data_IF_574081014104
#
_entry.id   IF_574081014104
#
_cell.length_a   1.000
_cell.length_b   1.000
_cell.length_c   1.000
_cell.angle_alpha   90.00
_cell.angle_beta   90.00
_cell.angle_gamma   90.00
#
_symmetry.space_group_name_H-M   'P 1'
#
loop_
_entity.id
_entity.type
_entity.pdbx_description
1 polymer ?
#
# COMPACT_ATOMS: atom_id res chain seq x y z
N UNK A 1 28.41 1.55 22.69
CA UNK A 1 27.34 2.96 21.87
C UNK A 1 28.32 3.37 20.99
N UNK A 2 27.82 3.21 19.48
CA UNK A 2 28.40 4.02 18.56
C UNK A 2 28.63 5.76 18.86
N UNK A 3 29.26 6.91 18.50
CA UNK A 3 29.83 8.13 18.82
C UNK A 3 29.38 8.69 16.98
N UNK A 4 27.83 8.94 17.21
CA UNK A 4 27.66 9.61 15.82
C UNK A 4 27.85 11.05 15.67
N UNK A 5 28.30 11.56 16.90
CA UNK A 5 28.73 12.98 16.65
C UNK A 5 30.11 13.32 16.06
N UNK A 6 30.78 11.97 16.29
CA UNK A 6 32.42 11.46 15.11
C UNK A 6 32.28 11.52 14.28
N UNK A 7 30.75 10.96 13.61
CA UNK A 7 30.77 11.67 12.05
C UNK A 7 30.52 12.67 11.52
N UNK A 8 31.34 12.91 9.93
CA UNK A 8 30.79 13.35 8.81
C UNK A 8 29.29 13.66 8.27
N UNK A 9 28.99 14.18 7.92
CA UNK A 9 28.04 14.19 6.81
C UNK A 9 27.75 13.45 6.48
N UNK A 10 28.67 13.13 5.24
CA UNK A 10 28.84 11.89 4.28
C UNK A 10 28.71 10.65 5.00
N UNK A 11 29.32 10.28 6.10
CA UNK A 11 29.44 9.43 6.58
C UNK A 11 28.10 8.72 7.04
N UNK A 12 27.72 9.74 7.82
CA UNK A 12 26.03 9.85 8.43
C UNK A 12 24.86 9.04 6.99
N UNK A 13 25.28 9.57 6.39
CA UNK A 13 24.09 9.56 5.37
C UNK A 13 25.02 8.06 4.75
N UNK A 14 26.03 7.23 4.31
CA UNK A 14 26.57 6.59 3.97
C UNK A 14 26.16 5.04 4.91
N UNK A 15 26.26 5.47 6.30
CA UNK A 15 25.88 4.63 7.45
C UNK A 15 24.19 4.15 8.00
N UNK A 16 23.41 5.85 7.41
CA UNK A 16 22.14 5.18 7.08
C UNK A 16 21.32 4.15 6.26
N UNK A 17 22.29 4.80 4.91
CA UNK A 17 21.88 3.44 3.62
C UNK A 17 22.57 2.23 3.83
N UNK A 18 23.23 2.17 5.14
CA UNK A 18 23.66 0.52 4.88
C UNK A 18 22.42 -0.14 5.76
N UNK A 19 22.17 0.79 7.11
CA UNK A 19 21.06 0.25 7.92
C UNK A 19 19.79 0.17 7.09
N UNK A 20 19.60 0.89 6.52
CA UNK A 20 18.51 0.49 5.38
C UNK A 20 18.55 -1.06 4.54
N UNK A 21 19.60 -1.13 3.98
CA UNK A 21 20.22 -2.34 3.61
C UNK A 21 19.81 -3.24 4.45
N UNK A 22 20.41 -3.31 5.91
CA UNK A 22 20.10 -4.39 6.88
C UNK A 22 19.11 -4.21 7.25
N UNK A 23 18.28 -3.14 7.60
CA UNK A 23 16.42 -3.54 7.42
C UNK A 23 15.84 -4.38 6.32
N UNK A 24 15.88 -4.01 5.44
CA UNK A 24 15.12 -4.63 4.19
C UNK A 24 15.76 -5.93 3.92
N UNK A 25 16.86 -6.65 4.09
CA UNK A 25 16.94 -7.76 4.43
C UNK A 25 16.37 -8.46 5.21
N UNK A 26 16.14 -8.09 6.70
CA UNK A 26 15.88 -8.65 7.83
C UNK A 26 14.28 -8.79 7.70
N UNK A 27 13.81 -7.66 7.15
CA UNK A 27 12.02 -7.55 6.62
C UNK A 27 11.89 -9.03 5.40
N UNK A 28 12.28 -9.03 4.37
CA UNK A 28 12.41 -9.72 3.44
C UNK A 28 12.37 -11.26 4.41
N UNK A 29 13.12 -11.63 5.31
CA UNK A 29 13.63 -12.57 5.73
C UNK A 29 12.40 -12.97 6.66
N UNK A 30 11.75 -12.10 7.79
CA UNK A 30 10.77 -11.75 8.09
C UNK A 30 9.40 -12.48 7.55
N UNK A 31 9.07 -11.95 6.32
CA UNK A 31 8.21 -12.18 5.48
C UNK A 31 8.00 -13.75 4.78
N UNK A 32 9.55 -14.08 4.49
CA UNK A 32 9.54 -15.75 4.16
C UNK A 32 9.59 -16.63 5.40
N UNK A 33 9.78 -16.04 6.66
CA UNK A 33 9.32 -16.97 7.99
C UNK A 33 7.92 -16.99 7.81
N UNK A 34 7.73 -16.29 8.10
CA UNK A 34 5.98 -15.82 8.21
C UNK A 34 5.06 -16.77 7.15
N UNK A 35 5.28 -16.56 6.15
CA UNK A 35 4.88 -17.53 5.02
C UNK A 35 4.87 -18.93 5.29
N UNK A 36 6.27 -18.98 5.58
CA UNK A 36 6.45 -20.62 6.02
C UNK A 36 6.07 -20.67 7.24
N UNK A 37 5.95 -20.03 8.42
CA UNK A 37 5.54 -20.25 9.36
C UNK A 37 3.50 -20.64 9.09
N UNK A 38 3.20 -20.00 8.68
CA UNK A 38 1.85 -19.78 8.01
C UNK A 38 1.45 -21.08 7.21
N UNK A 39 2.09 -21.67 6.46
CA UNK A 39 1.89 -23.04 5.67
C UNK A 39 2.16 -24.16 6.79
N UNK A 40 2.61 -24.07 7.91
CA UNK A 40 2.98 -25.03 8.74
C UNK A 40 2.36 -24.94 9.96
N UNK A 41 1.13 -24.19 9.56
CA UNK A 41 0.16 -23.91 10.85
C UNK A 41 1.06 -23.72 11.71
N UNK A 42 2.07 -22.72 11.98
CA UNK A 42 3.02 -22.75 13.43
C UNK A 42 2.48 -22.05 14.86
N UNK A 43 1.07 -21.43 14.02
CA UNK A 43 0.19 -20.38 15.41
C UNK A 43 -0.16 -21.51 16.09
N UNK A 44 -0.54 -23.06 15.89
CA UNK A 44 -0.89 -23.84 16.72
C UNK A 44 0.30 -24.67 17.86
N UNK A 45 1.32 -24.72 17.43
CA UNK A 45 2.57 -24.92 18.43
C UNK A 45 2.71 -24.05 19.29
N UNK A 46 2.69 -22.96 18.51
CA UNK A 46 2.79 -21.40 19.80
C UNK A 46 1.57 -21.41 20.67
N UNK A 47 0.76 -21.85 20.68
CA UNK A 47 -0.37 -21.95 21.57
C UNK A 47 -1.50 -20.75 21.42
N UNK A 48 -1.30 -20.28 19.85
CA UNK A 48 -2.16 -18.47 19.09
C UNK A 48 -3.28 -19.24 18.42
N UNK A 49 -4.71 -18.74 19.11
CA UNK A 49 -6.10 -18.89 18.42
C UNK A 49 -5.52 -18.64 16.73
N UNK A 50 -4.76 -18.00 16.17
CA UNK A 50 -4.31 -17.83 14.98
C UNK A 50 -3.03 -17.53 13.97
N UNK A 51 -2.95 -17.71 12.73
CA UNK A 51 -1.48 -16.81 12.39
C UNK A 51 -1.85 -15.49 12.80
N UNK A 52 -2.15 -14.55 12.58
CA UNK A 52 -3.08 -13.58 12.65
C UNK A 52 -2.59 -13.07 14.16
N UNK A 53 -2.88 -13.59 14.79
CA UNK A 53 -3.24 -13.51 16.08
C UNK A 53 -1.17 -13.80 16.86
N UNK A 54 -1.04 -14.45 16.31
CA UNK A 54 0.25 -14.67 16.35
C UNK A 54 1.37 -13.78 16.18
N UNK A 55 1.14 -13.65 14.75
CA UNK A 55 1.89 -12.05 14.39
C UNK A 55 1.97 -10.85 14.80
N UNK A 56 0.10 -10.59 15.41
CA UNK A 56 0.41 -9.57 16.21
C UNK A 56 1.22 -9.25 17.30
N UNK A 57 0.78 -10.41 18.25
CA UNK A 57 1.87 -10.57 19.33
C UNK A 57 2.90 -10.36 19.10
N UNK A 58 3.84 -11.20 18.48
CA UNK A 58 5.05 -11.47 18.40
C UNK A 58 5.61 -9.60 17.43
N UNK A 59 4.88 -8.89 16.16
CA UNK A 59 5.12 -8.05 16.13
C UNK A 59 4.31 -6.83 16.76
N UNK A 60 4.00 -6.74 17.75
CA UNK A 60 3.37 -5.47 18.37
C UNK A 60 2.13 -4.92 17.09
N UNK A 61 1.56 -5.42 16.27
CA UNK A 61 1.21 -5.02 15.33
C UNK A 61 -0.60 -4.73 15.70
N UNK A 62 -1.75 -4.34 15.54
CA UNK A 62 -2.62 -3.89 15.34
C UNK A 62 -3.09 -5.84 14.84
N UNK A 63 -4.78 -6.00 15.34
CA UNK A 63 -4.83 -7.09 14.22
C UNK A 63 -5.58 -7.10 12.84
N UNK A 64 -5.84 -6.01 12.13
CA UNK A 64 -5.38 -5.46 11.00
C UNK A 64 -3.87 -5.24 10.40
N UNK A 65 -3.18 -4.69 11.22
CA UNK A 65 -1.75 -5.15 10.72
C UNK A 65 -1.24 -5.96 10.39
N UNK A 66 -1.53 -7.24 11.37
CA UNK A 66 -1.26 -8.46 11.09
C UNK A 66 -1.50 -8.96 9.74
N UNK A 67 -3.12 -8.99 9.56
CA UNK A 67 -3.60 -9.58 8.65
C UNK A 67 -2.69 -9.04 7.35
N UNK A 68 -2.71 -7.55 7.29
CA UNK A 68 -1.88 -7.18 6.32
C UNK A 68 -1.22 -7.84 5.93
N UNK A 69 -0.05 -7.83 6.92
CA UNK A 69 1.15 -8.44 7.08
C UNK A 69 1.46 -9.61 6.47
N UNK A 70 0.47 -10.42 7.07
CA UNK A 70 0.38 -12.19 6.33
C UNK A 70 -0.09 -12.12 5.29
N UNK A 71 -1.13 -11.06 4.32
CA UNK A 71 -1.43 -11.30 2.83
C UNK A 71 -0.31 -10.66 2.24
N UNK A 72 0.79 -9.59 2.85
CA UNK A 72 1.79 -9.58 1.85
C UNK A 72 2.88 -10.25 2.21
N UNK A 73 3.24 -11.34 3.28
CA UNK A 73 4.35 -12.03 3.44
C UNK A 73 3.72 -13.61 2.06
N UNK A 74 2.46 -13.58 1.84
CA UNK A 74 2.02 -14.99 1.18
C UNK A 74 2.16 -14.00 -0.71
N UNK A 75 1.99 -13.15 -0.60
CA UNK A 75 1.85 -12.36 -1.96
C UNK A 75 3.70 -12.50 -2.54
N UNK A 76 4.48 -11.83 -1.40
CA UNK A 76 5.60 -12.06 -2.02
C UNK A 76 6.13 -13.90 -2.06
N UNK A 77 5.63 -14.49 -1.36
CA UNK A 77 6.08 -16.04 -1.94
C UNK A 77 5.49 -16.06 -3.01
N UNK A 78 4.74 -15.49 -3.62
CA UNK A 78 4.30 -16.31 -4.91
C UNK A 78 5.24 -15.40 -5.99
N UNK A 79 5.66 -14.14 -5.50
CA UNK A 79 6.33 -13.01 -6.48
C UNK A 79 8.01 -13.22 -6.37
N UNK A 80 8.78 -14.18 -6.81
CA UNK A 80 9.71 -13.92 -6.24
C UNK A 80 10.73 -12.99 -6.61
N UNK A 81 10.69 -12.13 -7.92
CA UNK A 81 10.86 -10.76 -8.48
C UNK A 81 10.44 -10.20 -7.46
N UNK A 82 9.13 -9.82 -6.95
CA UNK A 82 9.09 -8.55 -6.12
C UNK A 82 9.57 -8.93 -4.22
N UNK A 83 10.22 -10.16 -4.17
CA UNK A 83 10.46 -10.51 -3.16
C UNK A 83 12.01 -10.09 -3.12
N UNK A 84 12.73 -10.36 -4.30
CA UNK A 84 13.88 -10.08 -4.42
C UNK A 84 14.09 -8.93 -4.31
N UNK A 85 13.35 -7.72 -5.15
CA UNK A 85 13.34 -6.31 -4.95
C UNK A 85 13.45 -6.05 -3.40
N UNK A 86 12.62 -6.39 -2.60
CA UNK A 86 12.48 -6.21 -1.27
C UNK A 86 13.90 -5.89 -0.55
N UNK A 87 14.95 -6.07 -0.77
CA UNK A 87 16.21 -6.58 -0.26
C UNK A 87 16.86 -5.35 -1.01
N UNK A 88 16.73 -4.35 -1.77
CA UNK A 88 17.15 -3.50 -2.73
C UNK A 88 17.36 -2.36 -1.67
N UNK A 89 18.09 -1.16 -1.82
CA UNK A 89 18.39 0.11 -1.03
C UNK A 89 16.83 0.87 -1.69
N UNK A 90 15.76 1.43 -1.12
CA UNK A 90 15.07 2.64 -1.89
C UNK A 90 13.76 1.83 -2.01
N UNK A 91 13.53 0.41 -1.82
CA UNK A 91 12.42 -0.45 -1.65
C UNK A 91 11.80 -0.30 0.15
N UNK A 92 10.69 -0.25 0.05
CA UNK A 92 10.02 -0.25 1.27
C UNK A 92 9.14 -1.60 1.45
N UNK A 93 8.64 -1.44 2.88
CA UNK A 93 6.97 -2.49 3.07
C UNK A 93 5.85 -2.07 2.10
N UNK A 94 6.03 -0.36 2.17
CA UNK A 94 4.80 0.12 1.82
C UNK A 94 4.68 0.16 0.29
N UNK A 95 5.90 0.42 -0.40
CA UNK A 95 6.15 -0.39 -1.74
C UNK A 95 5.69 -1.29 -2.51
N UNK A 96 6.36 -2.49 -1.67
CA UNK A 96 5.72 -4.29 -1.63
C UNK A 96 4.43 -3.84 -1.96
N UNK A 97 3.59 -3.40 -1.19
CA UNK A 97 2.37 -3.54 -0.27
C UNK A 97 1.40 -3.23 -1.81
N UNK A 98 2.22 -1.97 -2.39
CA UNK A 98 1.63 -1.27 -3.40
C UNK A 98 1.83 -2.19 -4.61
N UNK A 99 3.12 -2.82 -5.08
CA UNK A 99 3.39 -3.63 -6.38
C UNK A 99 2.52 -5.00 -6.23
N UNK A 100 2.22 -5.63 -4.72
CA UNK A 100 1.79 -6.85 -4.64
C UNK A 100 -0.28 -6.57 -4.73
N UNK A 101 -0.41 -5.47 -4.44
CA UNK A 101 -2.07 -5.12 -4.50
C UNK A 101 -2.09 -4.71 -5.93
N UNK A 102 -1.37 -4.24 -6.92
CA UNK A 102 -1.46 -3.92 -8.32
C UNK A 102 -1.49 -5.67 -9.17
N UNK A 103 -0.87 -6.77 -8.40
CA UNK A 103 -0.70 -7.53 -9.04
C UNK A 103 -2.37 -8.67 -8.72
N UNK A 104 -2.47 -8.43 -7.52
CA UNK A 104 -3.89 -8.83 -7.12
C UNK A 104 -5.24 -8.25 -8.21
N UNK A 105 -4.75 -7.23 -8.45
CA UNK A 105 -6.24 -6.51 -9.10
C UNK A 105 -5.84 -6.82 -10.53
N UNK A 106 -5.10 -7.47 -10.95
CA UNK A 106 -4.72 -7.38 -12.87
C UNK A 106 -6.00 -8.18 -13.07
N UNK A 107 -6.45 -8.30 -14.27
CA UNK A 107 -7.47 -8.90 -15.39
C UNK A 107 -7.02 -10.34 -15.03
N UNK A 108 -7.94 -10.90 -14.43
CA UNK A 108 -8.21 -12.89 -14.57
C UNK A 108 -7.72 -13.36 -16.14
N UNK A 109 -8.04 -12.46 -16.87
CA UNK A 109 -7.66 -13.28 -18.69
C UNK A 109 -6.40 -12.90 -19.19
N UNK A 110 -5.33 -11.96 -18.18
CA UNK A 110 -3.84 -12.32 -18.68
C UNK A 110 -3.21 -13.39 -18.67
N UNK A 111 -1.96 -13.52 -19.90
CA UNK A 111 -1.33 -14.98 -19.53
C UNK A 111 -0.37 -14.62 -18.34
N UNK A 112 0.34 -15.61 -18.23
CA UNK A 112 1.31 -15.80 -17.20
C UNK A 112 2.56 -14.76 -17.59
N UNK A 113 2.75 -14.87 -18.84
CA UNK A 113 3.85 -14.49 -19.59
C UNK A 113 3.49 -12.50 -19.31
N UNK A 114 1.96 -12.05 -20.02
CA UNK A 114 1.91 -10.74 -19.10
C UNK A 114 1.87 -10.07 -17.71
N UNK A 115 1.45 -11.05 -17.06
CA UNK A 115 1.73 -10.65 -15.90
C UNK A 115 2.70 -11.18 -14.65
N UNK A 116 3.48 -11.78 -15.75
CA UNK A 116 5.31 -11.34 -15.27
C UNK A 116 6.16 -10.58 -16.02
N UNK A 117 5.52 -9.67 -17.10
CA UNK A 117 5.87 -8.46 -17.14
C UNK A 117 5.66 -7.14 -16.47
N UNK A 118 4.22 -7.14 -16.20
CA UNK A 118 3.36 -6.44 -14.97
C UNK A 118 4.46 -6.61 -14.03
N UNK A 119 4.95 -7.76 -13.72
CA UNK A 119 5.16 -8.00 -12.10
C UNK A 119 6.72 -7.21 -12.23
N UNK A 120 7.52 -8.01 -13.26
CA UNK A 120 9.25 -7.57 -13.16
C UNK A 120 8.89 -5.95 -13.39
N UNK A 121 8.25 -4.95 -14.33
CA UNK A 121 8.26 -3.77 -14.65
C UNK A 121 7.89 -2.57 -13.23
N UNK A 122 6.97 -3.10 -12.73
CA UNK A 122 6.56 -2.61 -11.57
C UNK A 122 7.63 -2.86 -10.52
N UNK A 123 7.61 -3.94 -9.85
CA UNK A 123 8.88 -4.49 -8.92
C UNK A 123 10.04 -3.83 -9.21
N UNK A 124 10.90 -3.80 -10.53
CA UNK A 124 11.75 -3.22 -10.42
C UNK A 124 12.30 -1.59 -10.81
N UNK A 125 10.86 -1.03 -10.78
CA UNK A 125 10.84 0.44 -11.08
C UNK A 125 10.69 1.11 -9.55
N UNK A 126 10.16 0.16 -8.84
CA UNK A 126 9.89 0.27 -7.00
C UNK A 126 10.72 1.42 -6.11
N UNK A 127 11.89 0.75 -6.46
CA UNK A 127 13.25 1.11 -5.53
C UNK A 127 13.52 2.64 -5.76
N UNK A 128 13.38 2.89 -7.50
CA UNK A 128 13.54 4.40 -8.16
C UNK A 128 12.76 5.41 -7.68
N UNK A 129 11.66 4.96 -7.46
CA UNK A 129 9.99 5.61 -7.39
C UNK A 129 9.90 6.74 -6.15
N UNK A 130 9.17 7.34 -5.91
CA UNK A 130 8.64 8.03 -4.47
C UNK A 130 7.04 6.71 -4.47
N UNK A 131 6.89 6.88 -3.40
CA UNK A 131 5.62 5.95 -2.88
C UNK A 131 4.47 6.23 -3.95
N UNK A 132 3.97 7.60 -3.84
CA UNK A 132 2.95 8.22 -4.61
C UNK A 132 3.42 7.80 -6.30
N UNK A 133 4.25 8.19 -6.61
CA UNK A 133 4.53 8.02 -8.14
C UNK A 133 4.29 6.39 -8.20
N UNK A 134 4.90 5.06 -7.46
CA UNK A 134 4.42 4.19 -7.75
C UNK A 134 3.57 3.45 -7.66
N UNK A 135 2.37 4.31 -6.68
CA UNK A 135 0.75 4.34 -6.87
C UNK A 135 0.17 4.46 -8.36
N UNK A 136 0.64 5.82 -8.75
CA UNK A 136 0.34 6.05 -9.93
C UNK A 136 0.27 5.32 -11.30
N UNK A 137 1.72 4.87 -11.30
CA UNK A 137 2.30 3.55 -12.11
C UNK A 137 1.41 2.44 -11.80
N UNK A 138 1.17 1.94 -10.18
CA UNK A 138 0.02 1.03 -10.38
C UNK A 138 -1.26 0.61 -10.75
N UNK A 139 -1.66 1.77 -10.62
CA UNK A 139 -2.89 1.95 -11.33
C UNK A 139 -3.11 1.41 -12.84
N UNK A 140 -1.85 1.56 -13.60
CA UNK A 140 -1.93 1.54 -14.74
C UNK A 140 -0.85 0.35 -15.15
N UNK A 141 -0.52 -0.65 -14.53
CA UNK A 141 -0.57 -1.70 -14.64
C UNK A 141 -0.13 -2.58 -15.69
N UNK A 142 -1.64 -2.54 -16.27
CA UNK A 142 -2.02 -3.11 -17.68
C UNK A 142 -1.46 -2.21 -18.66
N UNK A 143 -1.04 -1.26 -18.90
CA UNK A 143 -0.50 -0.24 -19.51
C UNK A 143 1.06 -1.22 -20.19
N UNK A 144 1.88 -1.91 -19.79
CA UNK A 144 2.71 -2.42 -20.08
C UNK A 144 2.46 -3.73 -20.99
N UNK A 145 1.27 -4.18 -21.19
CA UNK A 145 0.69 -5.71 -21.64
C UNK A 145 -0.14 -4.99 -22.70
N UNK A 146 -1.14 -3.53 -22.23
CA UNK A 146 -2.06 -3.01 -22.98
C UNK A 146 -2.08 -1.76 -22.93
N UNK A 147 -2.46 -1.02 -23.83
CA UNK A 147 -2.68 0.51 -23.34
C UNK A 147 -4.21 1.29 -23.46
N UNK A 148 -4.93 0.32 -24.10
CA UNK A 148 -6.11 0.82 -24.21
C UNK A 148 -7.05 -0.06 -23.33
N UNK A 149 -6.60 -0.97 -23.35
CA UNK A 149 -7.11 -1.83 -21.54
C UNK A 149 -6.56 -0.69 -19.95
N UNK A 150 -5.48 -0.79 -21.00
CA UNK A 150 -5.53 0.20 -18.75
C UNK A 150 -5.82 1.39 -19.15
N UNK A 151 -6.42 2.45 -20.25
CA UNK A 151 -7.00 3.26 -20.32
C UNK A 151 -8.76 3.23 -19.74
N UNK A 152 -9.46 2.28 -20.61
CA UNK A 152 -10.66 1.76 -20.14
C UNK A 152 -10.81 1.47 -18.51
N UNK A 153 -9.75 0.22 -18.18
CA UNK A 153 -10.02 0.32 -16.93
C UNK A 153 -9.67 1.41 -15.95
N UNK A 154 -8.59 2.56 -16.22
CA UNK A 154 -8.56 3.95 -15.03
C UNK A 154 -10.15 4.18 -15.46
N UNK A 155 -10.95 4.94 -16.70
CA UNK A 155 -12.13 5.15 -16.85
C UNK A 155 -13.29 4.74 -15.79
N UNK A 156 -13.25 3.40 -16.14
CA UNK A 156 -14.13 2.94 -15.21
C UNK A 156 -14.07 3.31 -13.77
N UNK A 157 -12.93 3.03 -13.41
CA UNK A 157 -12.42 3.16 -11.93
C UNK A 157 -12.68 4.41 -11.33
N UNK A 158 -12.58 5.87 -12.51
CA UNK A 158 -12.95 7.47 -12.53
C UNK A 158 -14.20 7.79 -12.15
N UNK A 159 -14.95 7.01 -13.24
CA UNK A 159 -16.35 6.91 -13.18
C UNK A 159 -17.21 6.30 -11.78
N UNK A 160 -16.45 5.23 -11.69
CA UNK A 160 -16.95 4.37 -9.86
C UNK A 160 -16.75 5.50 -8.93
N UNK A 161 -15.72 5.97 -8.87
CA UNK A 161 -15.66 6.89 -7.85
C UNK A 161 -16.64 8.06 -7.61
N UNK A 162 -16.79 8.66 -9.16
CA UNK A 162 -17.40 9.93 -8.82
C UNK A 162 -18.85 9.70 -8.15
N UNK A 163 -19.36 8.43 -8.81
CA UNK A 163 -20.69 7.81 -8.23
C UNK A 163 -20.85 7.73 -6.79
N UNK A 164 -19.84 7.07 -6.36
CA UNK A 164 -19.32 6.93 -4.95
C UNK A 164 -19.52 7.97 -4.49
N UNK A 165 -18.55 9.20 -4.81
CA UNK A 165 -18.83 10.36 -3.96
C UNK A 165 -19.88 11.12 -3.98
N UNK A 166 -20.48 11.12 -5.12
CA UNK A 166 -22.46 12.09 -5.22
C UNK A 166 -23.10 11.13 -3.92
N UNK A 167 -22.83 9.43 -4.13
CA UNK A 167 -23.67 8.72 -2.88
C UNK A 167 -23.88 8.95 -1.99
N UNK A 168 -22.26 9.68 -1.34
CA UNK A 168 -21.31 9.98 -0.07
C UNK A 168 -22.05 11.48 0.41
N UNK A 169 -22.76 12.23 -0.56
CA UNK A 169 -23.12 13.30 -0.19
C UNK A 169 -24.05 13.54 0.92
N UNK A 170 -23.55 14.25 1.80
CA UNK A 170 -24.45 14.51 2.76
C UNK A 170 -24.56 15.40 3.37
N UNK A 171 -26.02 15.97 3.99
CA UNK A 171 -26.34 17.45 4.41
C UNK A 171 -26.11 17.24 5.88
N UNK A 172 -26.25 18.11 7.40
CA UNK A 172 -27.01 17.89 8.42
C UNK A 172 -26.52 19.05 9.13
N UNK A 173 -27.86 19.65 9.62
CA UNK A 173 -27.96 20.91 10.91
C UNK A 173 -28.33 20.49 12.29
N UNK A 174 -27.69 21.01 12.90
CA UNK A 174 -28.48 20.74 14.65
C UNK A 174 -29.28 21.85 14.73
N UNK A 175 -30.06 21.68 15.97
CA UNK A 175 -31.31 22.57 16.31
C UNK A 175 -30.61 23.93 16.86
N UNK A 176 -31.32 24.81 17.07
CA UNK A 176 -30.74 26.09 17.45
C UNK A 176 -30.24 26.20 18.83
N UNK A 177 -29.04 26.05 19.48
CA UNK A 177 -28.53 26.34 20.97
C UNK A 177 -29.15 27.48 21.48
N UNK A 178 -29.30 27.69 22.80
CA UNK A 178 -29.33 28.48 23.64
C UNK A 178 -29.41 30.00 23.42
N UNK A 179 -28.40 30.03 22.66
CA UNK A 179 -28.05 31.74 21.63
C UNK A 179 -28.91 31.82 20.92
N UNK A 180 -29.89 31.31 19.87
CA UNK A 180 -30.61 31.16 18.62
C UNK A 180 -29.40 29.94 17.72
N UNK A 181 -28.23 29.69 17.80
CA UNK A 181 -27.22 29.49 16.70
C UNK A 181 -27.49 28.57 16.13
N UNK A 182 -27.42 27.93 14.68
CA UNK A 182 -27.55 26.75 14.23
C UNK A 182 -25.96 26.21 13.63
N UNK A 183 -25.33 25.19 13.87
CA UNK A 183 -24.43 24.40 13.52
C UNK A 183 -25.08 23.35 12.21
N UNK A 184 -24.10 23.60 10.96
CA UNK A 184 -24.51 22.59 10.06
C UNK A 184 -23.15 22.54 9.16
N UNK A 185 -23.15 20.92 8.34
CA UNK A 185 -22.26 20.56 7.54
C UNK A 185 -22.63 19.95 6.62
N UNK A 186 -21.82 19.63 5.47
CA UNK A 186 -22.21 19.07 4.14
C UNK A 186 -20.96 18.49 3.64
N UNK A 187 -20.91 17.62 3.19
CA UNK A 187 -19.95 16.56 2.08
C UNK A 187 -20.30 16.59 1.25
N UNK A 188 -19.92 17.15 0.06
CA UNK A 188 -20.27 16.97 -1.61
C UNK A 188 -18.76 16.86 -1.93
N UNK A 189 -19.24 16.22 -3.28
CA UNK A 189 -18.13 15.86 -4.59
C UNK A 189 -17.62 16.99 -4.73
N UNK A 190 -16.74 16.62 -5.78
CA UNK A 190 -15.66 18.44 -5.85
C UNK A 190 -16.41 19.42 -6.91
N UNK A 191 -17.04 18.57 -7.59
CA UNK A 191 -17.94 19.89 -8.92
C UNK A 191 -18.60 20.18 -7.82
N UNK A 192 -19.58 20.01 -7.08
CA UNK A 192 -20.35 20.63 -6.11
C UNK A 192 -20.22 21.29 -5.32
N UNK A 193 -18.75 20.85 -4.28
CA UNK A 193 -17.72 21.92 -3.89
C UNK A 193 -17.68 23.27 -4.02
N UNK A 194 -16.59 23.10 -5.59
CA UNK A 194 -16.93 24.31 -6.27
C UNK A 194 -17.44 25.31 -6.74
N UNK A 195 -18.90 24.94 -7.13
CA UNK A 195 -19.69 25.76 -7.29
C UNK A 195 -20.03 26.10 -6.06
N UNK A 196 -20.46 25.40 -4.83
CA UNK A 196 -20.88 26.64 -3.78
C UNK A 196 -20.04 27.68 -3.34
N UNK A 197 -18.42 26.99 -3.80
CA UNK A 197 -17.52 27.94 -3.43
C UNK A 197 -17.67 28.91 -4.06
N UNK A 198 -17.72 29.07 -5.10
CA UNK A 198 -17.94 30.04 -6.25
C UNK A 198 -19.74 31.25 -6.25
N UNK A 199 -20.16 30.53 -5.15
CA UNK A 199 -21.29 31.17 -4.97
C UNK A 199 -21.38 31.85 -3.89
N UNK A 200 -20.42 31.30 -2.84
CA UNK A 200 -20.39 32.13 -1.53
C UNK A 200 -19.16 33.53 -2.08
N UNK A 201 -18.61 33.34 -2.93
CA UNK A 201 -17.78 34.43 -3.08
C UNK A 201 -18.46 35.87 -3.65
#
# INVERSE_FOLDING_TARGET
AVDLDSLGPVELVSASKTVQSIISRAQRLQFALTSAAARKDAHKAAGAGSMASLVAAEAGLSRRGAAKHLKLAAQLDESPVLAEQLSKPGMSTDKAAVVAKALDDLPIDLSAAERSAVETDLAEAAPGMLLEQLQHKARRAVEVVDRERADRIENQELVRQEETAVQSAEFWMTRPDEQGMVKGGFVLDALTADMLRSALE
#
